data_IF_386479025043
#
_entry.id   IF_386479025043
#
_cell.length_a   1.000
_cell.length_b   1.000
_cell.length_c   1.000
_cell.angle_alpha   90.00
_cell.angle_beta   90.00
_cell.angle_gamma   90.00
#
_symmetry.space_group_name_H-M   'P 1'
#
loop_
_entity.id
_entity.type
_entity.pdbx_description
1 polymer ?
#
# COMPACT_ATOMS: atom_id res chain seq x y z
N UNK A 1 4.10 -12.23 36.37
CA UNK A 1 5.00 -13.11 35.15
C UNK A 1 4.34 -12.84 33.78
N UNK A 2 4.79 -12.27 33.17
CA UNK A 2 4.17 -12.08 31.42
C UNK A 2 5.63 -11.77 30.93
N UNK A 3 6.46 -12.97 30.55
CA UNK A 3 7.77 -12.53 29.53
C UNK A 3 8.15 -14.06 29.17
N UNK A 4 6.74 -15.07 28.85
CA UNK A 4 7.06 -15.68 27.79
C UNK A 4 6.91 -15.47 26.59
N UNK A 5 5.81 -14.82 26.17
CA UNK A 5 5.39 -14.35 25.08
C UNK A 5 6.32 -13.35 24.25
N UNK A 6 7.44 -12.75 24.68
CA UNK A 6 8.23 -11.72 24.15
C UNK A 6 9.32 -13.04 23.62
N UNK A 7 9.55 -13.58 24.10
CA UNK A 7 10.81 -14.04 23.72
C UNK A 7 10.44 -15.04 22.76
N UNK A 8 9.50 -15.77 22.77
CA UNK A 8 9.10 -16.73 21.50
C UNK A 8 9.02 -16.04 19.93
N UNK A 9 8.30 -14.58 20.17
CA UNK A 9 7.94 -13.83 18.76
C UNK A 9 9.54 -13.25 18.48
N UNK A 10 10.55 -12.99 19.44
CA UNK A 10 11.75 -12.92 18.99
C UNK A 10 12.93 -13.97 18.33
N UNK A 11 12.43 -15.02 18.40
CA UNK A 11 12.95 -16.51 17.90
C UNK A 11 12.36 -16.59 16.82
N UNK A 12 10.93 -16.76 16.81
CA UNK A 12 10.57 -16.44 14.64
C UNK A 12 11.14 -15.71 14.02
N UNK A 13 11.06 -14.44 14.59
CA UNK A 13 11.78 -13.45 13.96
C UNK A 13 13.14 -14.24 13.46
N UNK A 14 14.03 -14.23 14.10
CA UNK A 14 15.10 -14.89 13.95
C UNK A 14 15.60 -15.56 13.01
N UNK A 15 14.77 -17.61 13.46
CA UNK A 15 14.30 -18.09 12.43
C UNK A 15 13.99 -18.04 11.04
N UNK A 16 12.73 -16.95 10.59
CA UNK A 16 12.36 -16.67 9.86
C UNK A 16 13.11 -15.63 8.95
N UNK A 17 14.22 -14.64 9.45
CA UNK A 17 15.54 -14.11 9.08
C UNK A 17 16.25 -15.20 7.93
N UNK A 18 16.75 -16.12 8.76
CA UNK A 18 17.74 -17.18 8.40
C UNK A 18 16.91 -18.11 6.87
N UNK A 19 15.36 -18.48 7.55
CA UNK A 19 14.76 -18.72 6.05
C UNK A 19 14.80 -17.89 4.62
N UNK A 20 14.57 -16.85 4.89
CA UNK A 20 14.55 -16.25 3.91
C UNK A 20 15.75 -15.51 3.51
N UNK A 21 17.06 -15.47 4.44
CA UNK A 21 18.53 -16.05 3.37
C UNK A 21 18.53 -16.94 2.92
N UNK A 22 18.05 -18.22 3.30
CA UNK A 22 18.18 -19.74 2.41
C UNK A 22 17.16 -19.65 1.07
N UNK A 23 15.93 -19.23 0.89
CA UNK A 23 15.49 -18.58 0.02
C UNK A 23 16.08 -17.50 -1.33
N UNK A 24 16.65 -16.98 -0.47
CA UNK A 24 17.45 -15.63 -1.60
C UNK A 24 19.09 -16.31 -2.27
N UNK A 25 18.88 -17.69 -1.81
CA UNK A 25 20.34 -18.38 -2.47
C UNK A 25 19.60 -18.96 -3.25
N UNK A 26 19.00 -19.44 -3.99
CA UNK A 26 18.04 -20.12 -5.01
C UNK A 26 17.29 -18.88 -5.78
N UNK A 27 17.40 -17.88 -5.44
CA UNK A 27 17.36 -16.75 -6.64
C UNK A 27 15.64 -16.30 -7.33
N UNK A 28 15.92 -16.48 -8.35
CA UNK A 28 14.34 -16.47 -9.12
C UNK A 28 13.95 -17.61 -9.08
N UNK A 29 14.00 -18.49 -9.01
CA UNK A 29 13.72 -20.06 -9.19
C UNK A 29 12.95 -20.33 -7.47
N UNK A 30 13.39 -19.87 -6.73
CA UNK A 30 12.83 -19.99 -4.92
C UNK A 30 13.52 -21.46 -5.00
N UNK A 31 12.76 -21.57 -3.65
CA UNK A 31 13.41 -22.55 -2.86
C UNK A 31 11.95 -23.37 -2.99
N UNK A 32 12.28 -24.23 -3.20
CA UNK A 32 10.82 -25.98 -3.25
C UNK A 32 10.59 -25.90 -1.65
N UNK A 33 9.15 -25.88 -1.84
CA UNK A 33 8.88 -26.40 0.40
C UNK A 33 9.29 -27.55 0.57
N UNK A 34 9.01 -28.61 -0.21
CA UNK A 34 9.23 -29.74 -0.04
C UNK A 34 11.12 -29.87 0.61
N UNK A 35 11.71 -29.30 -0.02
CA UNK A 35 13.19 -28.85 0.37
C UNK A 35 13.81 -27.80 1.59
N UNK A 36 12.57 -27.05 1.91
CA UNK A 36 12.68 -26.24 3.45
C UNK A 36 13.16 -26.61 3.83
N UNK A 37 12.70 -28.37 4.63
CA UNK A 37 12.89 -28.68 6.05
C UNK A 37 14.79 -28.70 6.00
N UNK A 38 15.36 -29.36 4.81
CA UNK A 38 16.58 -30.18 4.56
C UNK A 38 17.20 -28.64 4.48
N UNK A 39 16.96 -28.17 4.21
CA UNK A 39 18.02 -27.14 3.21
C UNK A 39 17.91 -25.83 4.98
N UNK A 40 16.74 -25.61 5.44
CA UNK A 40 17.09 -25.45 6.77
C UNK A 40 17.68 -25.96 7.77
N UNK A 41 17.81 -27.54 7.87
CA UNK A 41 18.38 -27.75 9.13
C UNK A 41 19.66 -28.50 8.17
N UNK A 42 20.23 -28.06 6.81
CA UNK A 42 21.66 -28.31 6.62
C UNK A 42 22.25 -26.56 7.02
N UNK A 43 21.83 -25.82 6.80
CA UNK A 43 21.94 -24.57 7.22
C UNK A 43 22.33 -24.23 8.33
N UNK A 44 20.99 -24.29 9.53
CA UNK A 44 21.07 -24.51 10.90
C UNK A 44 22.11 -25.34 12.06
N UNK A 45 21.80 -26.67 11.32
CA UNK A 45 21.87 -27.96 12.18
C UNK A 45 20.67 -28.14 13.25
N UNK A 46 19.72 -28.01 12.62
CA UNK A 46 18.41 -28.36 13.52
C UNK A 46 17.38 -28.20 12.68
N UNK A 47 15.80 -28.61 13.03
CA UNK A 47 14.39 -28.64 12.58
C UNK A 47 13.95 -27.44 12.46
N UNK A 48 13.12 -26.74 11.29
CA UNK A 48 12.20 -25.67 11.96
C UNK A 48 11.33 -25.55 12.80
N UNK A 49 11.22 -25.38 14.17
CA UNK A 49 10.46 -25.44 15.40
C UNK A 49 8.89 -24.95 14.92
N UNK A 50 8.55 -25.12 14.31
CA UNK A 50 7.05 -24.53 13.91
C UNK A 50 6.24 -24.70 14.21
N UNK A 51 5.86 -25.87 14.97
CA UNK A 51 5.21 -26.45 16.79
C UNK A 51 5.03 -25.29 17.32
N UNK A 52 6.31 -25.15 17.85
CA UNK A 52 6.23 -24.41 18.90
C UNK A 52 5.54 -22.61 18.49
N UNK A 53 5.50 -22.29 17.45
CA UNK A 53 4.30 -21.49 17.07
C UNK A 53 3.45 -21.22 17.07
N UNK A 54 2.71 -22.54 16.99
CA UNK A 54 1.15 -22.79 17.02
C UNK A 54 0.88 -23.54 15.68
N UNK A 55 2.00 -23.53 14.84
CA UNK A 55 1.14 -24.11 13.65
C UNK A 55 1.21 -25.71 13.30
N UNK A 56 0.50 -26.53 13.03
CA UNK A 56 0.21 -27.60 12.65
C UNK A 56 1.11 -28.43 11.98
N UNK A 57 1.60 -27.52 11.11
CA UNK A 57 2.65 -28.46 9.87
C UNK A 57 3.81 -26.86 9.32
N UNK A 58 4.54 -27.18 8.68
CA UNK A 58 5.88 -26.04 8.22
C UNK A 58 4.99 -25.17 7.28
N UNK A 59 3.88 -25.93 6.61
CA UNK A 59 3.76 -25.20 5.26
C UNK A 59 2.66 -24.35 5.98
N UNK A 60 1.76 -24.49 6.77
CA UNK A 60 0.72 -23.47 7.87
C UNK A 60 1.66 -22.54 8.54
N UNK A 61 2.57 -22.68 8.92
CA UNK A 61 3.81 -21.45 9.15
C UNK A 61 4.04 -20.42 8.75
N UNK A 62 4.44 -21.03 7.28
CA UNK A 62 5.01 -20.43 6.25
C UNK A 62 4.47 -19.66 5.81
N UNK A 63 2.79 -19.66 5.74
CA UNK A 63 1.64 -19.03 5.03
C UNK A 63 1.09 -17.63 6.32
N UNK A 64 1.85 -17.80 7.71
CA UNK A 64 1.68 -16.86 8.54
C UNK A 64 2.84 -15.79 8.58
N UNK A 65 4.58 -16.14 7.36
CA UNK A 65 4.87 -15.06 7.49
C UNK A 65 4.90 -14.16 6.68
N UNK A 66 5.09 -13.12 6.83
CA UNK A 66 4.71 -11.59 5.76
C UNK A 66 5.64 -11.90 4.80
N UNK A 67 7.08 -11.99 4.59
CA UNK A 67 7.91 -11.50 3.85
C UNK A 67 8.52 -12.79 3.06
N UNK A 68 7.13 -13.73 2.63
CA UNK A 68 7.71 -15.00 2.13
C UNK A 68 6.69 -15.50 1.62
N UNK A 69 6.60 -15.69 -0.02
CA UNK A 69 5.38 -15.92 -0.63
C UNK A 69 5.41 -17.37 -1.03
N UNK A 70 4.14 -18.63 -0.90
CA UNK A 70 4.26 -19.49 -1.61
C UNK A 70 3.71 -19.31 -2.80
N UNK A 71 4.28 -20.17 -3.77
CA UNK A 71 3.77 -20.31 -5.50
C UNK A 71 3.93 -21.59 -6.04
N UNK A 72 3.40 -21.64 -7.16
CA UNK A 72 3.74 -23.04 -7.59
C UNK A 72 4.88 -23.05 -9.21
N UNK A 73 5.67 -23.57 -9.46
CA UNK A 73 6.38 -23.37 -10.34
C UNK A 73 5.67 -24.06 -11.65
N UNK A 74 6.18 -24.23 -12.74
CA UNK A 74 6.00 -24.80 -14.10
C UNK A 74 5.66 -26.49 -13.71
N UNK A 75 6.39 -26.82 -13.32
CA UNK A 75 5.91 -28.32 -12.74
C UNK A 75 5.13 -28.33 -11.73
N UNK A 76 4.33 -27.75 -10.88
CA UNK A 76 3.16 -27.39 -10.20
C UNK A 76 4.10 -28.06 -8.83
N UNK A 77 5.40 -27.65 -8.85
CA UNK A 77 5.79 -27.97 -7.18
C UNK A 77 5.72 -26.62 -6.38
N UNK A 78 5.20 -26.71 -5.16
CA UNK A 78 5.41 -25.18 -4.08
C UNK A 78 6.84 -24.90 -3.99
N UNK A 79 7.20 -23.39 -3.99
CA UNK A 79 8.01 -22.64 -4.30
C UNK A 79 8.17 -21.57 -3.41
N UNK A 80 8.65 -21.22 -2.23
CA UNK A 80 9.35 -19.89 -1.92
C UNK A 80 10.14 -19.22 -2.34
N UNK A 81 9.01 -17.83 -2.45
CA UNK A 81 9.87 -16.68 -3.21
C UNK A 81 9.68 -15.38 -2.06
N UNK A 82 11.03 -15.17 -1.20
CA UNK A 82 11.21 -14.00 -0.72
C UNK A 82 10.55 -12.35 -1.49
N UNK A 83 9.32 -11.51 -0.90
CA UNK A 83 8.82 -10.81 -0.75
C UNK A 83 10.33 -10.01 -1.06
N UNK A 84 10.47 -9.12 -1.85
CA UNK A 84 11.60 -7.95 -1.83
C UNK A 84 11.45 -7.03 -2.29
N UNK A 85 11.66 -5.48 -1.67
CA UNK A 85 11.59 -4.19 -1.95
C UNK A 85 12.63 -4.32 -2.31
N UNK A 86 13.68 -4.89 -2.34
CA UNK A 86 15.40 -4.66 -2.72
C UNK A 86 15.64 -5.18 -3.61
N UNK A 87 14.75 -5.98 -4.46
CA UNK A 87 14.78 -6.94 -5.79
C UNK A 87 14.41 -6.28 -6.80
N UNK A 88 13.92 -5.25 -6.90
CA UNK A 88 13.85 -4.47 -8.10
C UNK A 88 15.09 -3.47 -8.89
N UNK A 89 16.21 -3.02 -7.98
CA UNK A 89 17.21 -2.48 -8.50
C UNK A 89 18.39 -3.67 -8.71
N UNK A 90 18.28 -4.82 -8.21
CA UNK A 90 18.75 -5.96 -8.69
C UNK A 90 18.19 -6.67 -9.77
N UNK A 91 16.81 -6.78 -9.95
CA UNK A 91 15.96 -6.60 -11.35
C UNK A 91 16.71 -6.10 -12.76
N UNK A 92 16.96 -4.34 -12.37
CA UNK A 92 17.62 -3.62 -13.25
C UNK A 92 18.99 -3.51 -13.33
N UNK A 93 19.57 -3.94 -12.45
CA UNK A 93 21.44 -4.26 -13.09
C UNK A 93 21.27 -5.59 -13.44
N UNK A 94 20.51 -6.07 -13.45
CA UNK A 94 20.75 -7.27 -14.11
C UNK A 94 19.84 -7.59 -15.63
N UNK A 95 18.71 -6.57 -15.99
CA UNK A 95 18.43 -6.58 -17.06
C UNK A 95 19.14 -5.28 -17.46
N UNK A 96 19.88 -4.34 -17.17
CA UNK A 96 20.88 -3.73 -17.98
C UNK A 96 21.75 -4.27 -17.99
N UNK A 97 22.57 -5.27 -17.62
CA UNK A 97 23.34 -6.35 -17.64
C UNK A 97 23.26 -7.47 -18.82
N UNK A 98 21.72 -7.38 -18.81
CA UNK A 98 21.44 -8.91 -19.89
C UNK A 98 21.07 -7.58 -21.54
N UNK A 99 20.92 -6.53 -21.29
CA UNK A 99 20.94 -6.03 -22.61
C UNK A 99 22.04 -5.46 -23.63
N UNK A 100 23.28 -5.72 -22.87
CA UNK A 100 24.88 -5.22 -23.82
C UNK A 100 25.52 -6.08 -23.75
N UNK A 101 25.28 -7.85 -23.81
CA UNK A 101 25.95 -8.87 -23.86
C UNK A 101 25.30 -9.93 -25.02
N UNK A 102 24.96 -8.79 -26.47
CA UNK A 102 25.23 -9.26 -27.81
C UNK A 102 25.57 -7.94 -29.02
N UNK A 103 26.76 -7.77 -28.74
CA UNK A 103 27.80 -7.31 -30.03
C UNK A 103 28.99 -7.54 -29.53
N UNK A 104 30.03 -7.66 -30.01
CA UNK A 104 31.81 -7.34 -30.41
C UNK A 104 32.09 -8.17 -29.53
N UNK A 105 32.44 -9.19 -29.69
CA UNK A 105 34.47 -9.37 -30.33
C UNK A 105 35.14 -8.09 -30.84
N UNK A 106 35.99 -8.26 -29.72
CA UNK A 106 37.53 -8.12 -29.53
C UNK A 106 38.48 -7.62 -28.60
N UNK A 107 38.97 -8.09 -28.02
CA UNK A 107 40.78 -8.60 -27.87
C UNK A 107 40.84 -7.39 -27.83
N UNK A 108 41.97 -7.74 -26.06
CA UNK A 108 43.35 -7.33 -25.38
C UNK A 108 43.27 -6.56 -24.38
N UNK A 109 43.82 -6.88 -22.92
CA UNK A 109 45.35 -6.14 -22.37
C UNK A 109 44.93 -4.82 -22.09
N UNK A 110 45.26 -4.28 -20.95
CA UNK A 110 46.40 -4.32 -20.24
C UNK A 110 45.80 -4.05 -18.73
N UNK A 111 46.99 -4.11 -17.95
CA UNK A 111 47.21 -4.42 -16.57
C UNK A 111 47.37 -3.18 -15.27
N UNK A 112 47.07 -3.54 -14.38
CA UNK A 112 47.89 -3.10 -13.22
C UNK A 112 46.88 -1.54 -12.34
N UNK A 113 46.92 -1.63 -11.07
CA UNK A 113 47.10 -1.40 -10.02
C UNK A 113 46.70 0.23 -9.23
N UNK A 114 46.29 -0.18 -7.73
CA UNK A 114 46.53 0.70 -7.05
C UNK A 114 44.89 1.31 -6.63
N UNK A 115 44.29 1.73 -5.30
CA UNK A 115 44.42 1.68 -4.10
C UNK A 115 43.56 1.39 -3.34
N UNK A 116 43.51 0.51 -1.84
CA UNK A 116 42.84 0.94 -1.07
C UNK A 116 42.52 2.29 -0.88
N UNK A 117 41.30 2.66 0.16
CA UNK A 117 41.13 3.00 1.41
C UNK A 117 39.25 2.57 1.97
N UNK A 118 39.44 2.85 3.10
CA UNK A 118 38.86 2.03 4.37
C UNK A 118 37.37 2.81 4.98
N UNK A 119 36.94 1.98 5.19
CA UNK A 119 35.55 2.45 6.72
C UNK A 119 35.04 3.32 7.09
N UNK A 120 34.28 3.86 6.90
CA UNK A 120 33.55 4.71 8.12
C UNK A 120 31.65 4.17 8.23
N UNK A 121 31.54 3.60 9.09
CA UNK A 121 29.82 3.63 9.93
C UNK A 121 29.43 4.90 9.55
N UNK A 122 28.11 4.49 9.26
CA UNK A 122 26.69 5.06 9.82
C UNK A 122 25.14 3.83 9.72
N UNK A 123 25.21 3.17 10.24
CA UNK A 123 23.84 3.10 11.61
C UNK A 123 23.06 4.33 11.62
N UNK A 124 21.87 3.54 11.00
CA UNK A 124 20.52 4.24 11.89
C UNK A 124 19.69 4.47 11.23
N UNK A 125 18.63 3.68 11.77
CA UNK A 125 17.31 3.52 12.23
C UNK A 125 16.59 2.04 11.16
N UNK A 126 16.09 1.45 11.98
CA UNK A 126 15.32 0.38 12.01
C UNK A 126 13.84 1.15 12.13
N UNK A 127 13.02 1.61 11.33
CA UNK A 127 11.50 1.21 11.06
C UNK A 127 10.91 0.70 11.36
N UNK A 128 10.25 0.73 12.62
CA UNK A 128 9.11 0.14 12.76
C UNK A 128 7.72 -0.36 11.67
N UNK A 129 7.56 -1.03 11.14
CA UNK A 129 6.22 -0.80 10.36
C UNK A 129 5.06 -0.92 11.14
N UNK A 130 4.16 0.31 10.91
CA UNK A 130 2.92 0.47 12.03
C UNK A 130 2.13 -0.72 12.29
N UNK A 131 1.67 -1.31 13.02
CA UNK A 131 0.13 -2.15 13.24
C UNK A 131 -0.97 -1.87 12.55
N UNK A 132 -0.79 -2.34 11.30
CA UNK A 132 -2.31 -2.50 10.10
C UNK A 132 -2.03 -2.18 8.89
N UNK A 133 -0.94 -2.96 8.91
CA UNK A 133 -0.08 -3.37 7.10
C UNK A 133 -0.67 -4.38 6.77
N UNK A 134 -2.22 -4.23 6.11
CA UNK A 134 -2.91 -5.66 5.88
C UNK A 134 -2.16 -6.29 4.47
N UNK A 135 -1.34 -7.01 4.66
CA UNK A 135 -1.24 -8.21 2.99
C UNK A 135 -2.38 -8.86 3.01
N UNK A 136 -3.17 -8.64 2.03
CA UNK A 136 -4.39 -9.45 1.12
C UNK A 136 -4.54 -10.82 1.62
N UNK A 137 -4.60 -12.25 2.27
CA UNK A 137 -4.85 -13.19 2.22
C UNK A 137 -5.29 -13.63 0.75
N UNK A 138 -6.23 -13.07 -0.05
CA UNK A 138 -6.93 -12.97 -1.35
C UNK A 138 -5.89 -13.13 -2.38
N UNK A 139 -5.16 -12.66 -2.58
CA UNK A 139 -3.79 -13.14 -3.28
C UNK A 139 -3.22 -14.16 -3.34
N UNK A 140 -3.01 -14.34 -2.11
CA UNK A 140 -2.04 -15.96 -1.63
C UNK A 140 -3.34 -17.53 -1.57
N UNK A 141 -4.66 -17.38 -2.07
CA UNK A 141 -5.19 -18.22 -2.18
C UNK A 141 -5.72 -18.69 -3.28
N UNK A 142 -4.62 -18.80 -4.42
CA UNK A 142 -5.26 -20.12 -5.95
C UNK A 142 -3.79 -20.12 -6.37
N UNK A 143 -3.58 -21.12 -7.03
CA UNK A 143 -2.91 -21.84 -7.94
C UNK A 143 -2.76 -21.29 -9.44
N UNK A 144 -1.55 -20.59 -10.12
CA UNK A 144 -1.33 -19.92 -11.01
C UNK A 144 -1.06 -21.21 -12.22
N UNK A 145 -2.09 -21.40 -12.95
CA UNK A 145 -2.20 -21.44 -14.19
C UNK A 145 -3.40 -21.63 -15.42
N UNK A 146 -3.68 -20.78 -15.51
CA UNK A 146 -5.36 -20.48 -16.30
C UNK A 146 -5.09 -18.99 -17.10
N UNK A 147 -5.06 -19.25 -18.15
CA UNK A 147 -5.48 -17.30 -18.82
C UNK A 147 -6.25 -16.62 -18.40
N UNK A 148 -7.47 -17.18 -17.70
CA UNK A 148 -8.26 -16.54 -16.77
C UNK A 148 -7.78 -15.95 -15.63
N UNK A 149 -6.94 -16.11 -15.20
CA UNK A 149 -5.96 -15.38 -13.73
C UNK A 149 -5.33 -14.32 -14.07
N UNK A 150 -4.43 -14.23 -14.98
CA UNK A 150 -3.58 -13.06 -15.83
C UNK A 150 -4.81 -11.88 -15.83
N UNK A 151 -5.48 -12.19 -16.08
CA UNK A 151 -7.07 -11.27 -16.81
C UNK A 151 -7.29 -11.08 -15.55
N UNK A 152 -7.42 -11.94 -14.31
CA UNK A 152 -7.36 -11.36 -12.87
C UNK A 152 -7.02 -10.63 -11.56
N UNK A 153 -5.55 -11.05 -12.27
CA UNK A 153 -4.44 -10.27 -11.78
C UNK A 153 -4.64 -8.87 -12.00
N UNK A 154 -4.54 -8.56 -13.67
CA UNK A 154 -5.09 -7.45 -14.20
C UNK A 154 -6.29 -6.22 -13.68
N UNK A 155 -7.15 -7.53 -13.68
CA UNK A 155 -8.35 -7.04 -12.43
C UNK A 155 -8.28 -6.60 -11.50
N UNK A 156 -7.29 -7.43 -10.82
CA UNK A 156 -7.11 -7.07 -9.29
C UNK A 156 -6.18 -6.00 -9.00
N UNK A 157 -5.02 -5.39 -9.93
CA UNK A 157 -4.30 -4.39 -9.89
C UNK A 157 -4.94 -3.17 -10.49
N UNK A 158 -6.05 -3.05 -11.19
CA UNK A 158 -7.29 -2.31 -11.57
C UNK A 158 -7.94 -2.14 -10.06
N UNK A 159 -7.83 -2.63 -9.37
CA UNK A 159 -8.61 -2.50 -7.98
C UNK A 159 -8.11 -2.03 -7.13
N UNK A 160 -6.83 -1.92 -7.22
CA UNK A 160 -5.89 -1.06 -6.03
C UNK A 160 -6.27 0.71 -5.84
N UNK A 161 -5.64 0.99 -5.07
CA UNK A 161 -5.08 0.51 -3.44
C UNK A 161 -6.09 -0.22 -2.68
N UNK A 162 -6.03 -1.25 -1.91
CA UNK A 162 -6.90 -1.68 -0.97
C UNK A 162 -6.69 -0.97 0.01
N UNK A 163 -8.17 -0.71 0.96
CA UNK A 163 -8.12 -0.17 2.21
C UNK A 163 -9.18 -0.85 2.90
N UNK A 164 -8.88 -1.89 3.87
CA UNK A 164 -10.22 -3.23 4.34
C UNK A 164 -11.35 -3.64 3.37
N UNK A 165 -10.88 -3.92 2.03
CA UNK A 165 -11.72 -4.73 0.97
C UNK A 165 -12.09 -3.61 0.33
N UNK A 166 -11.93 -2.69 0.76
CA UNK A 166 -12.57 -1.45 -0.08
C UNK A 166 -11.39 -0.70 -1.18
N UNK A 167 -11.91 -0.77 -2.40
CA UNK A 167 -11.01 0.15 -3.27
C UNK A 167 -10.86 1.61 -3.23
N UNK A 168 -9.77 1.62 -2.62
CA UNK A 168 -9.41 3.60 -2.33
C UNK A 168 -9.70 3.91 -3.83
N UNK A 169 -10.41 5.50 -4.13
CA UNK A 169 -10.05 6.62 -5.17
C UNK A 169 -9.90 7.80 -4.55
N UNK A 170 -9.12 8.22 -4.75
CA UNK A 170 -8.78 9.86 -4.54
C UNK A 170 -7.58 10.19 -5.36
N UNK A 171 -6.55 11.41 -4.52
CA UNK A 171 -5.76 11.76 -5.50
C UNK A 171 -4.61 11.80 -4.37
N UNK A 172 -3.70 12.23 -4.42
CA UNK A 172 -2.17 12.46 -3.46
C UNK A 172 -2.03 11.84 -2.51
N UNK A 173 -3.23 12.29 -1.49
CA UNK A 173 -3.55 11.35 -0.19
C UNK A 173 -3.53 10.17 -0.42
N UNK A 174 -4.49 9.43 -0.89
CA UNK A 174 -4.37 7.83 -1.40
C UNK A 174 -2.99 7.28 -1.74
N UNK A 175 -2.56 8.14 -2.94
CA UNK A 175 -1.18 7.71 -3.21
C UNK A 175 -0.21 7.62 -2.67
N UNK A 176 0.01 8.65 -1.39
CA UNK A 176 0.86 8.74 -0.54
C UNK A 176 0.78 7.71 0.62
N UNK A 177 -0.85 7.18 1.12
CA UNK A 177 -0.50 5.87 1.68
C UNK A 177 -0.62 4.60 0.83
N UNK A 178 -0.47 4.60 -0.10
CA UNK A 178 -0.16 3.43 -0.81
C UNK A 178 1.29 3.24 -1.13
N UNK A 179 2.04 4.27 -1.20
CA UNK A 179 2.88 4.06 -1.53
C UNK A 179 3.50 3.44 0.58
N UNK A 180 3.36 4.50 1.01
CA UNK A 180 4.38 4.68 2.46
C UNK A 180 3.69 3.91 3.78
N UNK A 181 2.37 3.48 3.10
CA UNK A 181 1.75 2.34 4.59
C UNK A 181 0.89 1.07 3.73
N UNK A 182 0.95 1.07 3.07
CA UNK A 182 0.34 -0.01 1.88
C UNK A 182 1.29 -1.05 1.46
N UNK A 183 2.91 -0.15 1.00
CA UNK A 183 4.14 -1.04 0.28
C UNK A 183 3.73 -1.20 -1.16
N UNK A 184 2.27 0.03 -1.37
CA UNK A 184 2.13 -0.51 -3.68
C UNK A 184 3.53 0.14 -4.20
N UNK A 185 3.87 -0.67 -5.02
CA UNK A 185 5.13 0.36 -5.78
C UNK A 185 4.51 1.53 -6.36
N UNK A 186 5.11 2.93 -6.05
CA UNK A 186 4.28 3.98 -7.29
C UNK A 186 6.10 4.96 -7.86
N UNK A 187 6.19 4.82 -9.83
CA UNK A 187 7.50 4.76 -10.15
C UNK A 187 7.70 6.09 -9.25
N UNK A 188 9.34 5.82 -9.08
CA UNK A 188 9.61 7.25 -8.70
C UNK A 188 9.64 8.74 -9.50
N UNK A 189 10.10 7.75 -11.34
CA UNK A 189 10.27 8.68 -12.17
C UNK A 189 8.95 8.55 -13.17
N UNK A 190 8.15 9.48 -13.57
CA UNK A 190 6.80 9.15 -14.53
C UNK A 190 5.27 9.65 -13.60
N UNK A 191 4.50 9.20 -14.28
CA UNK A 191 3.01 9.32 -13.58
C UNK A 191 2.77 8.84 -11.80
N UNK A 192 2.43 9.63 -11.16
CA UNK A 192 2.26 9.11 -10.07
C UNK A 192 0.71 8.95 -9.58
N UNK A 193 0.82 7.44 -9.78
CA UNK A 193 -0.58 6.70 -9.91
C UNK A 193 -0.49 5.24 -9.08
N UNK A 194 -1.91 4.70 -8.31
CA UNK A 194 -2.11 3.48 -7.77
C UNK A 194 -3.20 3.30 -8.30
N UNK A 195 -3.69 2.63 -9.21
CA UNK A 195 -5.06 2.38 -9.36
C UNK A 195 -5.78 3.45 -9.89
N UNK A 196 -6.90 3.55 -8.99
CA UNK A 196 -7.97 4.94 -9.66
C UNK A 196 -7.11 6.42 -8.40
N UNK A 197 -6.55 5.86 -8.29
CA UNK A 197 -5.15 7.63 -7.26
C UNK A 197 -4.45 7.86 -7.84
N UNK A 198 -4.50 8.88 -8.36
CA UNK A 198 -3.27 9.91 -8.98
C UNK A 198 -3.23 11.04 -7.96
N UNK A 199 -1.78 11.47 -8.23
CA UNK A 199 -1.61 12.59 -7.80
C UNK A 199 -1.93 13.85 -8.61
N UNK A 200 -2.37 14.77 -8.20
CA UNK A 200 -2.76 16.01 -8.53
C UNK A 200 -4.66 15.63 -9.27
N UNK A 201 -4.66 14.59 -8.53
CA UNK A 201 -6.21 13.82 -9.37
C UNK A 201 -7.50 15.21 -8.91
N UNK A 202 -8.61 15.90 -9.96
CA UNK A 202 -9.63 16.62 -9.59
C UNK A 202 -10.84 15.49 -9.45
N UNK A 203 -12.39 15.64 -8.68
CA UNK A 203 -12.87 15.08 -9.19
C UNK A 203 -13.86 14.59 -10.46
N UNK A 204 -13.64 15.49 -11.56
CA UNK A 204 -13.93 15.56 -12.32
C UNK A 204 -12.92 14.37 -13.29
N UNK A 205 -11.54 14.18 -13.36
CA UNK A 205 -10.55 13.55 -13.26
C UNK A 205 -10.98 12.16 -12.81
N UNK A 206 -11.26 11.88 -11.75
CA UNK A 206 -11.34 10.76 -11.32
C UNK A 206 -12.87 10.35 -11.93
N UNK A 207 -13.93 10.92 -12.28
CA UNK A 207 -14.86 10.51 -12.93
C UNK A 207 -14.98 9.73 -13.81
N UNK A 208 -14.15 10.59 -15.30
CA UNK A 208 -13.61 10.32 -16.05
C UNK A 208 -13.00 8.81 -15.99
N UNK A 209 -11.59 8.78 -15.18
CA UNK A 209 -11.35 7.53 -15.07
C UNK A 209 -12.12 6.14 -14.71
N UNK A 210 -13.29 6.23 -13.73
CA UNK A 210 -14.22 5.77 -12.98
C UNK A 210 -15.24 5.02 -14.61
N UNK A 211 -15.69 5.89 -15.37
CA UNK A 211 -16.04 5.58 -16.60
C UNK A 211 -15.44 4.87 -17.73
N UNK A 212 -14.42 4.93 -17.95
CA UNK A 212 -13.15 4.32 -18.34
C UNK A 212 -12.54 3.23 -17.78
N UNK A 213 -12.65 3.00 -16.76
CA UNK A 213 -12.26 1.85 -15.56
C UNK A 213 -13.43 -0.07 -16.45
N UNK A 214 -12.03 -0.70 -16.80
CA UNK A 214 -12.76 -1.90 -17.11
C UNK A 214 -13.25 -2.73 -15.55
N UNK A 215 -12.50 -2.50 -14.48
CA UNK A 215 -12.90 -3.03 -13.47
C UNK A 215 -13.01 -1.87 -12.23
N UNK A 216 -14.23 -2.62 -11.22
CA UNK A 216 -14.31 -1.51 -10.48
C UNK A 216 -13.96 -2.78 -9.06
N UNK A 217 -14.03 -2.24 -7.64
CA UNK A 217 -14.26 -3.38 -6.48
C UNK A 217 -15.64 -3.28 -6.16
N UNK A 218 -16.72 -4.11 -5.74
CA UNK A 218 -17.59 -4.29 -5.18
C UNK A 218 -17.90 -2.87 -3.95
N UNK A 219 -17.10 -2.58 -3.25
CA UNK A 219 -16.93 -1.73 -2.17
C UNK A 219 -16.03 -0.65 -2.33
N UNK A 220 -16.27 0.76 -2.56
CA UNK A 220 -15.37 1.85 -2.73
C UNK A 220 -15.26 2.41 -1.47
N UNK A 221 -13.87 3.44 -1.37
CA UNK A 221 -13.67 4.23 -0.48
C UNK A 221 -12.85 5.27 -1.00
N UNK A 222 -13.71 6.65 -1.14
CA UNK A 222 -14.22 8.00 -1.93
C UNK A 222 -13.21 9.20 -1.19
N UNK A 223 -12.11 9.64 -1.26
CA UNK A 223 -11.64 10.99 -0.74
C UNK A 223 -11.00 11.79 -2.06
N UNK A 224 -12.04 12.72 -2.18
CA UNK A 224 -11.58 13.48 -3.24
C UNK A 224 -12.01 15.00 -2.85
N UNK A 225 -11.20 15.76 -3.46
CA UNK A 225 -11.32 17.46 -3.80
C UNK A 225 -10.44 18.35 -3.65
N UNK A 226 -9.26 17.77 -2.71
CA UNK A 226 -8.35 18.61 -2.42
C UNK A 226 -7.32 19.61 -3.69
N UNK A 227 -7.25 18.78 -4.74
CA UNK A 227 -6.86 19.62 -5.74
C UNK A 227 -7.99 20.61 -6.72
N UNK A 228 -9.53 20.24 -6.51
CA UNK A 228 -10.60 20.66 -7.24
C UNK A 228 -10.13 22.02 -5.94
N UNK A 229 -10.25 22.00 -4.76
CA UNK A 229 -10.19 23.41 -3.89
C UNK A 229 -8.63 24.31 -3.95
N UNK A 230 -7.80 23.89 -3.75
CA UNK A 230 -6.31 24.16 -3.85
C UNK A 230 -6.43 24.84 -5.47
N UNK A 231 -7.30 24.70 -6.49
CA UNK A 231 -7.37 25.20 -8.10
C UNK A 231 -8.50 26.37 -8.02
N UNK A 232 -9.05 26.06 -7.03
CA UNK A 232 -10.16 27.86 -6.56
C UNK A 232 -11.67 27.64 -7.22
N UNK A 233 -11.56 26.12 -7.65
CA UNK A 233 -13.03 25.65 -8.64
C UNK A 233 -14.24 26.07 -7.70
N UNK A 234 -15.26 26.58 -8.34
CA UNK A 234 -16.54 26.64 -7.71
C UNK A 234 -17.23 25.55 -6.75
N UNK A 235 -17.29 25.42 -5.31
CA UNK A 235 -17.56 24.94 -4.38
C UNK A 235 -18.76 24.02 -5.11
N UNK A 236 -20.07 24.51 -5.48
CA UNK A 236 -21.09 23.79 -6.14
C UNK A 236 -21.18 23.48 -7.30
N UNK A 237 -19.91 23.67 -7.95
CA UNK A 237 -19.21 22.49 -9.19
C UNK A 237 -19.04 21.13 -8.16
N UNK A 238 -18.10 21.34 -7.51
CA UNK A 238 -17.63 20.11 -7.13
C UNK A 238 -18.21 19.07 -6.41
N UNK A 239 -19.76 19.88 -5.57
CA UNK A 239 -21.02 19.67 -5.25
C UNK A 239 -21.01 18.67 -6.63
N UNK A 240 -21.54 19.27 -7.81
CA UNK A 240 -22.10 18.55 -8.65
C UNK A 240 -21.31 17.64 -9.49
N UNK A 241 -20.13 17.24 -9.25
CA UNK A 241 -19.20 16.56 -10.31
C UNK A 241 -19.21 15.43 -9.30
N UNK A 242 -19.09 15.75 -7.60
CA UNK A 242 -18.92 14.84 -6.85
C UNK A 242 -20.52 13.65 -6.92
N UNK A 243 -21.52 14.47 -6.73
CA UNK A 243 -23.09 13.68 -7.43
C UNK A 243 -22.66 12.57 -8.36
N UNK A 244 -22.30 13.74 -9.73
CA UNK A 244 -21.81 13.02 -10.81
C UNK A 244 -21.30 11.46 -10.42
N UNK A 245 -19.85 11.09 -9.80
CA UNK A 245 -19.02 10.27 -9.60
C UNK A 245 -19.86 9.52 -8.83
N UNK A 246 -20.53 10.09 -7.65
CA UNK A 246 -21.55 9.09 -6.68
C UNK A 246 -22.20 7.84 -8.01
N UNK A 247 -23.08 8.61 -8.58
CA UNK A 247 -24.02 8.20 -9.70
C UNK A 247 -23.37 7.21 -10.39
N UNK A 248 -22.07 7.51 -11.41
CA UNK A 248 -21.67 6.52 -12.09
C UNK A 248 -21.25 4.99 -11.12
N UNK A 249 -20.87 5.68 -9.82
CA UNK A 249 -20.53 4.29 -8.71
C UNK A 249 -21.27 2.91 -8.75
N UNK A 250 -22.70 3.94 -8.12
CA UNK A 250 -23.73 3.75 -8.10
C UNK A 250 -24.58 2.49 -9.24
N UNK A 251 -24.16 3.01 -10.56
CA UNK A 251 -24.36 2.03 -11.48
C UNK A 251 -23.55 1.08 -11.96
N UNK A 252 -22.68 1.06 -11.69
CA UNK A 252 -21.29 -0.11 -11.73
C UNK A 252 -21.95 -0.79 -10.20
N UNK A 253 -23.20 -1.05 -9.92
CA UNK A 253 -23.24 -1.64 -8.86
C UNK A 253 -22.54 -1.79 -7.77
N UNK A 254 -21.51 -0.80 -7.21
CA UNK A 254 -20.15 -0.33 -6.01
C UNK A 254 -21.20 0.16 -5.09
N UNK A 255 -20.68 -0.26 -4.07
CA UNK A 255 -21.14 0.30 -2.19
C UNK A 255 -20.43 1.51 -1.84
N UNK A 256 -20.57 2.80 -2.10
CA UNK A 256 -19.62 3.66 -1.88
C UNK A 256 -19.79 4.25 -0.33
N UNK A 257 -18.35 4.28 0.28
CA UNK A 257 -18.11 5.07 1.08
C UNK A 257 -17.58 6.26 1.06
N UNK A 258 -17.73 7.75 1.49
CA UNK A 258 -17.37 8.95 0.94
C UNK A 258 -16.86 9.41 2.09
N UNK A 259 -15.32 9.66 2.16
CA UNK A 259 -14.53 10.66 3.57
C UNK A 259 -14.53 12.36 3.37
N UNK A 260 -15.18 12.56 4.12
CA UNK A 260 -14.90 14.26 4.09
C UNK A 260 -13.46 14.91 4.14
N UNK A 261 -13.32 15.59 3.67
CA UNK A 261 -11.54 16.27 3.42
C UNK A 261 -11.33 16.70 5.07
N UNK A 262 -10.19 16.26 5.31
CA UNK A 262 -9.49 16.27 6.47
C UNK A 262 -8.54 17.62 6.37
N UNK A 263 -8.59 18.72 7.54
CA UNK A 263 -7.52 19.36 7.66
C UNK A 263 -6.28 19.24 7.21
N UNK A 264 -5.45 19.82 6.24
CA UNK A 264 -4.26 19.33 5.78
C UNK A 264 -3.03 20.48 5.76
N UNK A 265 -2.13 20.22 6.11
CA UNK A 265 -0.93 21.70 5.88
C UNK A 265 -0.99 21.92 4.96
N UNK A 266 -0.49 21.35 3.64
CA UNK A 266 -1.26 22.18 2.43
C UNK A 266 -2.06 22.55 2.13
N UNK A 267 -2.92 22.71 2.65
CA UNK A 267 -4.34 23.83 2.34
C UNK A 267 -3.79 24.87 3.16
N UNK A 268 -3.47 26.27 2.31
CA UNK A 268 -3.42 27.47 2.46
C UNK A 268 -4.09 27.87 3.87
N UNK A 269 -3.68 28.30 4.95
CA UNK A 269 -4.57 29.15 6.11
C UNK A 269 -5.26 29.99 5.85
N UNK A 270 -5.95 29.94 4.60
CA UNK A 270 -6.77 31.04 3.97
C UNK A 270 -8.05 30.66 4.34
N UNK A 271 -8.64 32.28 5.45
CA UNK A 271 -10.16 31.75 6.15
C UNK A 271 -10.92 31.27 4.85
N UNK A 272 -10.79 32.25 4.06
CA UNK A 272 -11.86 31.55 2.56
C UNK A 272 -11.87 30.12 2.24
N UNK A 273 -10.78 29.60 2.34
CA UNK A 273 -10.23 28.27 1.49
C UNK A 273 -11.17 27.09 2.87
N UNK A 274 -10.80 27.57 4.11
CA UNK A 274 -11.59 26.48 5.26
C UNK A 274 -12.88 27.06 4.58
N UNK A 275 -13.58 28.01 4.65
CA UNK A 275 -15.16 27.89 4.31
C UNK A 275 -15.64 27.50 3.75
N UNK A 276 -14.74 27.17 2.31
CA UNK A 276 -15.23 26.52 0.93
C UNK A 276 -14.96 25.07 1.25
N UNK A 277 -14.11 24.81 1.69
CA UNK A 277 -14.12 23.13 2.46
C UNK A 277 -15.27 22.47 3.12
N UNK A 278 -15.31 23.66 4.53
CA UNK A 278 -16.42 23.59 5.47
C UNK A 278 -18.10 23.51 4.51
N UNK A 279 -18.37 23.89 3.85
CA UNK A 279 -19.18 23.95 3.02
C UNK A 279 -19.61 22.74 2.14
N UNK A 280 -18.73 22.39 1.12
CA UNK A 280 -17.97 21.03 0.60
C UNK A 280 -18.28 19.78 1.70
N UNK A 281 -17.70 19.98 2.40
CA UNK A 281 -17.82 18.23 3.63
C UNK A 281 -19.19 18.49 4.08
N UNK A 282 -20.06 19.84 4.34
CA UNK A 282 -21.36 19.50 4.71
C UNK A 282 -22.10 18.90 3.47
N UNK A 283 -21.86 19.49 2.85
CA UNK A 283 -22.55 18.83 1.31
C UNK A 283 -22.31 17.35 1.93
N UNK A 284 -21.08 16.68 1.62
CA UNK A 284 -20.66 15.57 1.58
C UNK A 284 -21.61 14.76 2.54
N UNK A 285 -22.17 15.03 4.12
CA UNK A 285 -22.80 14.68 4.74
C UNK A 285 -24.10 14.35 4.26
N UNK A 286 -25.24 15.36 3.40
CA UNK A 286 -26.20 15.39 3.37
C UNK A 286 -26.08 14.25 2.28
N UNK A 287 -25.12 13.33 1.90
CA UNK A 287 -25.29 12.14 0.77
C UNK A 287 -25.43 10.99 1.83
N UNK A 288 -25.19 10.93 2.89
CA UNK A 288 -25.71 9.80 3.88
C UNK A 288 -27.55 9.81 4.00
N UNK A 289 -28.05 10.92 3.64
CA UNK A 289 -29.48 11.07 4.11
C UNK A 289 -29.67 11.08 2.45
N UNK A 290 -29.77 11.47 1.70
CA UNK A 290 -30.00 11.42 0.15
C UNK A 290 -30.67 10.01 -0.19
N UNK A 291 -31.82 9.68 -0.39
CA UNK A 291 -32.12 8.44 -0.76
C UNK A 291 -31.94 7.74 -2.51
N UNK A 292 -31.34 9.29 -2.88
CA UNK A 292 -31.15 8.39 -4.18
C UNK A 292 -29.59 7.90 -4.23
N UNK A 293 -29.03 8.90 -3.78
CA UNK A 293 -27.31 8.20 -3.51
C UNK A 293 -27.12 7.31 -2.43
N UNK A 294 -27.59 7.14 -1.35
CA UNK A 294 -27.46 6.23 -0.25
C UNK A 294 -26.00 5.99 -0.41
N UNK A 295 -25.19 6.82 -0.17
CA UNK A 295 -23.78 6.60 0.77
C UNK A 295 -23.78 6.76 1.76
N UNK A 296 -22.70 5.75 2.19
CA UNK A 296 -21.89 5.94 3.28
C UNK A 296 -21.01 7.00 3.75
N UNK A 297 -21.04 7.80 4.87
CA UNK A 297 -19.81 8.72 4.77
C UNK A 297 -19.41 8.76 6.11
N UNK A 298 -17.79 8.81 6.02
CA UNK A 298 -17.45 8.93 7.14
C UNK A 298 -17.00 10.51 7.31
N UNK A 299 -17.38 10.97 8.93
CA UNK A 299 -16.86 12.51 9.06
C UNK A 299 -15.43 12.65 9.67
N UNK A 300 -14.52 12.32 8.51
CA UNK A 300 -13.12 12.26 8.65
C UNK A 300 -12.35 13.40 9.46
N UNK A 301 -12.89 14.57 9.35
CA UNK A 301 -12.50 16.23 9.55
C UNK A 301 -12.86 16.27 10.92
N UNK A 302 -14.38 15.81 11.38
CA UNK A 302 -14.77 16.35 12.69
C UNK A 302 -13.61 15.46 13.82
N UNK A 303 -13.16 13.81 13.45
CA UNK A 303 -12.55 13.28 14.28
C UNK A 303 -10.91 14.00 14.04
N UNK A 304 -10.67 14.78 12.93
CA UNK A 304 -9.37 15.48 13.37
C UNK A 304 -9.38 16.69 13.99
N UNK A 305 -10.51 16.97 13.99
CA UNK A 305 -10.99 18.21 14.72
C UNK A 305 -10.81 18.25 16.65
N UNK A 306 -11.26 16.78 16.81
CA UNK A 306 -11.27 16.15 18.01
C UNK A 306 -9.90 16.03 18.85
N UNK A 307 -9.41 15.34 17.59
CA UNK A 307 -7.77 15.11 18.04
C UNK A 307 -6.87 16.21 18.42
N UNK A 308 -7.50 17.89 18.23
CA UNK A 308 -7.36 19.14 18.23
C UNK A 308 -5.68 19.58 18.95
N UNK A 309 -5.35 18.78 20.33
CA UNK A 309 -4.37 19.27 21.09
C UNK A 309 -3.04 18.47 20.52
N UNK A 310 -3.27 17.01 19.89
CA UNK A 310 -1.83 16.21 19.39
C UNK A 310 -2.09 16.54 18.00
N UNK A 311 -2.97 17.00 16.89
CA UNK A 311 -2.74 16.90 15.95
C UNK A 311 -2.26 17.96 15.56
N UNK A 312 -2.83 19.76 16.42
CA UNK A 312 -2.42 21.05 16.19
C UNK A 312 -0.28 20.91 16.28
N UNK A 313 0.09 19.50 17.19
CA UNK A 313 1.58 19.82 17.22
C UNK A 313 2.16 19.28 16.23
N UNK A 314 1.19 18.60 15.73
CA UNK A 314 2.04 17.48 14.90
C UNK A 314 1.69 18.06 13.37
N UNK A 315 0.63 18.98 12.86
CA UNK A 315 0.39 19.98 12.03
C UNK A 315 1.42 21.02 11.83
N UNK A 316 1.87 21.45 12.68
CA UNK A 316 2.91 22.55 12.87
C UNK A 316 4.31 21.98 12.34
N UNK A 317 4.71 20.76 13.18
CA UNK A 317 5.79 20.48 12.28
C UNK A 317 5.66 19.73 10.95
N UNK A 318 4.13 19.11 10.39
CA UNK A 318 4.35 19.20 9.19
C UNK A 318 4.45 20.06 8.05
N UNK A 319 3.75 21.77 8.53
CA UNK A 319 3.88 22.81 7.93
C UNK A 319 5.14 23.02 7.30
N UNK A 320 6.62 22.43 8.02
CA UNK A 320 7.30 22.88 7.84
C UNK A 320 8.07 21.89 6.94
N UNK A 321 7.70 20.50 6.85
CA UNK A 321 8.10 19.52 6.41
C UNK A 321 7.62 19.39 4.78
N UNK A 322 6.29 19.95 4.63
CA UNK A 322 5.75 19.99 3.37
C UNK A 322 5.94 20.97 2.40
N UNK A 323 6.58 22.14 2.86
CA UNK A 323 7.28 23.08 2.29
C UNK A 323 8.76 22.55 1.02
N UNK A 324 8.89 21.32 2.03
CA UNK A 324 10.38 20.73 0.63
C UNK A 324 9.77 19.30 -0.01
N UNK A 325 8.55 18.60 0.34
CA UNK A 325 7.96 17.77 -0.58
C UNK A 325 6.65 18.28 -0.44
N UNK A 326 6.23 18.12 -2.61
CA UNK A 326 5.36 18.28 -2.96
C UNK A 326 4.09 17.52 -2.69
N UNK A 327 4.78 15.92 -2.38
CA UNK A 327 3.62 14.37 -2.45
C UNK A 327 3.42 14.26 -0.88
N UNK A 328 4.19 14.89 0.22
CA UNK A 328 3.61 14.16 0.97
C UNK A 328 2.75 15.45 2.00
N UNK A 329 1.83 14.74 1.70
CA UNK A 329 0.27 15.21 2.47
C UNK A 329 -0.04 15.22 3.82
N UNK A 330 0.47 14.29 4.60
CA UNK A 330 -0.10 14.11 6.07
C UNK A 330 1.79 13.99 6.51
N UNK A 331 1.52 13.77 7.90
CA UNK A 331 2.53 13.43 8.65
C UNK A 331 2.48 11.97 9.20
N UNK A 332 3.46 11.13 9.10
CA UNK A 332 3.33 9.78 9.95
C UNK A 332 2.37 9.74 11.21
N UNK A 333 2.02 10.82 12.19
CA UNK A 333 0.83 10.04 13.07
C UNK A 333 -0.45 10.47 12.58
N UNK A 334 -0.35 11.34 11.42
CA UNK A 334 -1.50 11.65 10.92
C UNK A 334 -2.20 10.95 10.07
N UNK A 335 -1.55 9.91 9.31
CA UNK A 335 -1.60 8.79 8.44
C UNK A 335 -1.99 7.85 9.52
N UNK A 336 -1.43 7.01 10.68
CA UNK A 336 -1.67 6.67 11.24
C UNK A 336 -2.90 6.69 12.16
N UNK A 337 -3.75 8.01 12.35
CA UNK A 337 -4.79 8.25 13.05
C UNK A 337 -6.09 7.90 11.62
N UNK A 338 -5.49 8.51 10.86
CA UNK A 338 -6.33 8.30 9.12
C UNK A 338 -6.98 6.33 9.13
N UNK A 339 -5.45 5.88 9.25
CA UNK A 339 -5.94 4.47 9.08
C UNK A 339 -6.65 3.53 10.16
N UNK A 340 -6.14 3.82 11.19
CA UNK A 340 -6.72 3.62 12.74
C UNK A 340 -8.34 3.70 12.69
N UNK A 341 -9.14 5.07 12.18
CA UNK A 341 -10.11 5.78 12.44
C UNK A 341 -11.15 4.69 11.08
N UNK A 342 -9.84 5.12 9.85
CA UNK A 342 -10.61 4.63 8.55
C UNK A 342 -10.96 3.25 8.95
N UNK A 343 -9.82 2.02 9.70
CA UNK A 343 -10.33 0.57 10.04
C UNK A 343 -10.96 0.34 10.98
N UNK A 344 -11.28 0.92 12.01
CA UNK A 344 -12.65 1.09 12.73
C UNK A 344 -14.37 1.31 12.18
N UNK A 345 -14.60 2.34 11.22
CA UNK A 345 -15.27 2.62 10.63
C UNK A 345 -16.00 1.42 9.40
N UNK A 346 -14.62 0.97 8.63
CA UNK A 346 -15.05 0.23 7.67
C UNK A 346 -15.40 -0.80 7.91
N UNK A 347 -14.89 -1.77 9.49
CA UNK A 347 -15.07 -2.91 9.96
C UNK A 347 -16.60 -2.66 10.54
N UNK A 348 -16.93 -1.92 11.48
CA UNK A 348 -18.44 -1.90 11.42
C UNK A 348 -19.56 -1.61 10.37
N UNK A 349 -19.15 -1.43 8.98
CA UNK A 349 -19.81 -1.45 7.90
C UNK A 349 -19.57 -2.61 7.27
N UNK A 350 -18.34 -3.51 7.05
CA UNK A 350 -18.86 -4.88 6.86
C UNK A 350 -19.53 -5.78 7.94
N UNK A 351 -19.31 -5.65 9.14
CA UNK A 351 -19.96 -6.37 9.95
C UNK A 351 -21.57 -6.25 10.25
N UNK A 352 -22.36 -5.09 10.05
CA UNK A 352 -23.76 -4.90 10.04
C UNK A 352 -24.02 -4.86 9.01
N UNK A 353 -23.40 -5.31 7.45
CA UNK A 353 -24.10 -6.11 6.03
C UNK A 353 -23.95 -4.74 5.35
N UNK A 354 -23.74 -3.62 5.33
CA UNK A 354 -23.62 -2.24 4.70
C UNK A 354 -22.95 -2.22 3.52
#
# INVERSE_FOLDING_TARGET
MVLGNQDLLSEEKEITKILISIICLYGKDGLPLEKVSEEFQSYCGFTIPYEKFGAENLRSWILTLPDIYLLLDSQNNEVLIQQSQKSTHIKELILKQKSHRRYQLKRKNDNNYFHRDSKRRRESGLYNLPQGSFIHNSINKTSVNDSNRFNKFEQLECMLPLLYKHQALGDDFFVDIADTKLGYYIPENGPKECGLCAAGQTILDLTKKVQNAVYLAPRVVVMIGFQDLLCGRNVNNMICDLRQLVIELKRRNTRVTIITLIPSPKLPTLKRLKMRMDIYNRAILDYACDTELKCNVIDMNAIFLNEEENFRKDYDRLSRLAKKDQYKVFSDYGRKIFLSTLKCCLREQIEVGH
#
